data_IF_517214475681
#
_entry.id   IF_517214475681
#
_cell.length_a   1.000
_cell.length_b   1.000
_cell.length_c   1.000
_cell.angle_alpha   90.00
_cell.angle_beta   90.00
_cell.angle_gamma   90.00
#
_symmetry.space_group_name_H-M   'P 1'
#
loop_
_entity.id
_entity.type
_entity.pdbx_description
1 polymer ?
#
# COMPACT_ATOMS: atom_id res chain seq x y z
N UNK A 1 -6.62 6.29 -2.19
CA UNK A 1 -4.85 5.90 -1.12
C UNK A 1 -4.54 6.90 -1.36
N UNK A 2 -3.59 7.62 -0.33
CA UNK A 2 -3.09 8.73 0.06
C UNK A 2 -1.55 8.34 -0.06
N UNK A 3 -0.78 8.92 -1.14
CA UNK A 3 0.61 9.07 -0.89
C UNK A 3 1.40 9.23 0.50
N UNK A 4 1.95 8.70 1.52
CA UNK A 4 2.36 8.90 2.08
C UNK A 4 4.18 9.90 2.32
N UNK A 5 4.30 10.08 0.83
CA UNK A 5 5.35 10.61 0.66
C UNK A 5 5.17 12.32 0.27
N UNK A 6 4.21 12.41 -0.43
CA UNK A 6 3.58 14.01 -1.39
C UNK A 6 2.25 14.23 -0.99
N UNK A 7 1.79 13.42 -0.34
CA UNK A 7 0.10 13.43 0.10
C UNK A 7 -0.93 13.63 -1.07
N UNK A 8 -0.63 13.44 -2.01
CA UNK A 8 -1.69 13.03 -2.84
C UNK A 8 -2.89 12.11 -3.04
N UNK A 9 -3.78 12.36 -3.48
CA UNK A 9 -5.00 11.34 -3.29
C UNK A 9 -5.53 10.77 -4.56
N UNK A 10 -5.71 9.62 -4.75
CA UNK A 10 -6.11 9.05 -6.17
C UNK A 10 -6.69 7.54 -5.84
N UNK A 11 -7.68 6.99 -6.83
CA UNK A 11 -8.25 6.13 -6.84
C UNK A 11 -7.35 4.56 -6.56
N UNK A 12 -7.72 3.96 -5.55
CA UNK A 12 -6.93 2.65 -5.27
C UNK A 12 -8.48 1.58 -5.64
N UNK A 13 -7.66 0.60 -6.89
CA UNK A 13 -8.85 -0.38 -6.85
C UNK A 13 -9.64 -0.54 -7.93
N UNK A 14 -9.57 1.17 -8.76
CA UNK A 14 -10.85 1.44 -9.55
C UNK A 14 -10.49 1.68 -10.81
N UNK A 15 -11.17 1.00 -11.71
CA UNK A 15 -10.91 0.91 -13.43
C UNK A 15 -10.89 1.97 -14.01
N UNK A 16 -11.72 3.23 -13.43
CA UNK A 16 -11.80 4.50 -13.57
C UNK A 16 -10.10 4.95 -13.71
N UNK A 17 -8.98 4.65 -13.28
CA UNK A 17 -8.12 5.09 -13.00
C UNK A 17 -6.69 3.80 -14.20
N UNK A 18 -7.28 2.97 -14.48
CA UNK A 18 -6.65 1.64 -15.34
C UNK A 18 -6.16 2.31 -16.23
N UNK A 19 -4.52 2.13 -16.79
CA UNK A 19 -4.41 2.92 -18.03
C UNK A 19 -3.32 1.48 -18.25
N UNK A 20 -2.77 1.38 -19.83
CA UNK A 20 -1.88 0.74 -20.19
C UNK A 20 -0.51 1.32 -19.74
N UNK A 21 0.59 0.67 -19.41
CA UNK A 21 1.79 0.98 -19.09
C UNK A 21 2.82 1.62 -20.12
N UNK A 22 3.48 2.71 -19.83
CA UNK A 22 3.90 3.05 -20.68
C UNK A 22 5.02 2.54 -21.66
N UNK A 23 5.29 1.17 -21.06
CA UNK A 23 6.95 0.63 -21.72
C UNK A 23 6.15 -1.40 -21.63
N UNK A 24 6.31 -1.96 -22.56
CA UNK A 24 6.65 -3.37 -22.26
C UNK A 24 7.63 -3.83 -21.97
N UNK A 25 7.58 -4.32 -21.05
CA UNK A 25 9.06 -5.29 -20.25
C UNK A 25 9.07 -6.34 -21.35
N UNK A 26 10.39 -6.78 -21.54
CA UNK A 26 10.74 -8.10 -22.38
C UNK A 26 9.91 -8.24 -23.22
N UNK A 27 9.03 -7.77 -24.37
CA UNK A 27 8.23 -8.40 -25.60
C UNK A 27 6.70 -8.85 -25.17
N UNK A 28 6.73 -8.61 -23.64
CA UNK A 28 5.25 -8.94 -23.04
C UNK A 28 4.51 -8.22 -23.39
N UNK A 29 2.93 -8.46 -23.43
CA UNK A 29 1.58 -7.70 -23.37
C UNK A 29 2.01 -6.66 -22.57
N UNK A 30 1.94 -5.35 -23.08
CA UNK A 30 1.44 -4.10 -21.68
C UNK A 30 0.90 -3.79 -21.16
N UNK A 31 0.95 -4.39 -19.46
CA UNK A 31 0.03 -4.72 -18.48
C UNK A 31 -0.55 -2.96 -18.37
N UNK A 32 -2.01 -3.53 -17.58
CA UNK A 32 -2.23 -1.96 -17.45
C UNK A 32 -2.37 -1.87 -15.92
N UNK A 33 -1.80 -0.85 -15.61
CA UNK A 33 -1.17 0.05 -13.98
C UNK A 33 -2.33 0.67 -13.70
N UNK A 34 -2.83 0.57 -12.53
CA UNK A 34 -3.98 1.32 -11.73
C UNK A 34 -2.93 2.49 -10.95
N UNK A 35 -3.72 3.52 -10.51
CA UNK A 35 -3.92 4.91 -10.01
C UNK A 35 -2.65 5.09 -9.35
N UNK A 36 -2.31 3.85 -8.44
CA UNK A 36 -1.50 3.75 -7.28
C UNK A 36 -0.25 3.53 -8.24
N UNK A 37 -0.13 2.96 -9.48
CA UNK A 37 1.18 2.60 -10.34
C UNK A 37 1.76 3.84 -10.83
N UNK A 38 0.57 4.44 -11.31
CA UNK A 38 0.65 5.12 -12.01
C UNK A 38 1.75 6.80 -10.81
N UNK A 39 0.86 7.39 -10.26
CA UNK A 39 1.49 8.38 -8.79
C UNK A 39 2.89 7.48 -8.54
N UNK A 40 3.24 6.22 -8.59
CA UNK A 40 4.29 5.77 -8.27
C UNK A 40 5.80 5.94 -9.13
N UNK A 41 5.09 6.09 -10.14
CA UNK A 41 6.08 6.16 -11.32
C UNK A 41 6.82 7.68 -11.17
N UNK A 42 5.86 8.91 -10.90
CA UNK A 42 5.82 9.97 -10.73
C UNK A 42 7.03 10.57 -9.49
N UNK A 43 6.18 9.97 -8.35
CA UNK A 43 6.53 10.83 -7.07
C UNK A 43 8.12 10.01 -6.42
N UNK A 44 7.98 8.72 -7.22
CA UNK A 44 9.51 8.20 -6.06
C UNK A 44 10.09 7.19 -6.93
N UNK A 45 9.47 7.20 -8.69
CA UNK A 45 9.69 6.08 -9.82
C UNK A 45 9.55 4.52 -9.26
N UNK A 46 10.36 3.84 -8.35
CA UNK A 46 10.01 2.60 -7.75
C UNK A 46 9.84 2.02 -6.64
N UNK A 47 9.25 2.91 -5.53
CA UNK A 47 9.14 2.91 -4.65
C UNK A 47 7.98 3.37 -3.80
N UNK A 48 6.69 2.87 -3.49
CA UNK A 48 5.48 3.51 -3.19
C UNK A 48 5.30 3.21 -1.61
N UNK A 49 4.85 4.11 -0.67
CA UNK A 49 3.89 3.89 0.89
C UNK A 49 2.90 4.71 0.49
N UNK A 50 1.58 4.01 0.63
CA UNK A 50 0.18 4.62 0.11
C UNK A 50 -0.32 4.07 1.68
N UNK A 51 -1.57 4.78 1.97
CA UNK A 51 -2.54 4.38 2.55
C UNK A 51 -4.09 3.76 1.91
N UNK A 52 -4.74 3.25 2.07
CA UNK A 52 -6.30 3.20 1.81
C UNK A 52 -7.41 3.32 3.21
N UNK A 53 -7.59 4.91 2.83
CA UNK A 53 -8.39 5.50 4.37
C UNK A 53 -9.49 4.67 4.45
N UNK A 54 -10.09 4.25 3.45
CA UNK A 54 -11.54 3.42 3.33
C UNK A 54 -10.94 2.36 4.44
N UNK A 55 -10.08 1.37 3.68
CA UNK A 55 -9.91 -0.07 4.44
C UNK A 55 -8.77 0.15 5.62
N UNK A 56 -8.55 1.24 5.52
CA UNK A 56 -7.95 2.01 7.25
C UNK A 56 -6.16 0.47 7.04
N UNK A 57 -5.94 0.36 5.97
CA UNK A 57 -4.30 -0.45 5.22
C UNK A 57 -3.12 0.22 4.76
N UNK A 58 -2.50 0.12 5.35
CA UNK A 58 -0.93 0.92 4.14
C UNK A 58 -0.57 -0.41 3.19
N UNK A 59 0.01 0.02 2.16
CA UNK A 59 0.34 -0.91 0.84
C UNK A 59 1.66 -0.19 0.31
N UNK A 60 2.57 -0.97 0.57
CA UNK A 60 3.91 -1.18 0.57
C UNK A 60 3.99 -1.45 -0.95
N UNK A 61 4.69 -0.61 -2.10
CA UNK A 61 4.71 -0.76 -3.88
C UNK A 61 5.99 -1.10 -4.04
N UNK A 62 6.70 -1.94 -5.00
CA UNK A 62 7.86 -1.53 -5.17
C UNK A 62 8.04 -2.79 -6.85
N UNK A 63 8.47 -1.53 -7.58
CA UNK A 63 8.25 -1.83 -9.25
C UNK A 63 6.57 -2.32 -9.23
N UNK A 64 6.80 -3.66 -9.93
CA UNK A 64 5.49 -4.07 -10.05
C UNK A 64 4.90 -5.12 -8.79
N UNK A 65 5.32 -5.47 -7.86
CA UNK A 65 5.77 -6.09 -6.77
C UNK A 65 4.73 -5.07 -5.83
N UNK A 66 3.65 -5.81 -4.19
CA UNK A 66 3.39 -4.96 -3.45
C UNK A 66 3.24 -5.68 -1.92
N UNK A 67 3.02 -5.11 -1.37
CA UNK A 67 2.56 -5.69 -0.14
C UNK A 67 1.63 -4.77 0.36
N UNK A 68 0.81 -5.46 1.30
CA UNK A 68 -0.37 -3.98 2.27
C UNK A 68 -0.49 -4.49 3.82
N UNK A 69 -0.92 -3.99 4.93
CA UNK A 69 -0.97 -4.31 6.04
C UNK A 69 -1.69 -3.18 6.57
N UNK A 70 -2.48 -3.84 7.87
CA UNK A 70 -3.47 -2.91 8.67
C UNK A 70 -2.11 -1.89 8.88
N UNK A 71 -3.03 -0.66 9.02
CA UNK A 71 -2.89 1.15 9.30
C UNK A 71 -2.11 1.07 10.81
N UNK A 72 -1.17 1.81 11.23
CA UNK A 72 -0.85 1.92 12.84
C UNK A 72 -2.31 3.12 13.16
N UNK A 73 -2.97 2.47 13.23
CA UNK A 73 -3.94 3.74 14.08
C UNK A 73 -4.93 2.45 14.42
N UNK A 74 -5.61 2.76 16.28
CA UNK A 74 -5.96 1.67 17.44
C UNK A 74 -6.77 2.70 18.19
N UNK A 75 -8.37 2.03 18.11
CA UNK A 75 -9.04 2.79 19.35
C UNK A 75 -8.14 3.14 20.69
N UNK A 76 -9.46 3.42 21.64
CA UNK A 76 -8.84 3.81 22.80
C UNK A 76 -8.87 2.43 23.86
N UNK A 77 -8.81 1.29 23.12
CA UNK A 77 -8.90 -0.04 23.63
C UNK A 77 -7.80 -0.51 23.11
N UNK A 78 -7.03 -0.38 22.23
CA UNK A 78 -5.77 -0.75 21.41
C UNK A 78 -6.18 -1.70 20.59
N UNK A 79 -7.21 -1.90 20.22
CA UNK A 79 -7.87 -2.74 18.79
C UNK A 79 -7.41 -2.27 17.42
N UNK A 80 -7.76 -2.41 16.49
CA UNK A 80 -7.34 -2.02 15.12
C UNK A 80 -8.85 -2.40 14.48
N UNK A 81 -9.01 -1.84 13.37
CA UNK A 81 -10.60 -1.46 13.07
C UNK A 81 -9.68 -2.22 11.34
N UNK A 82 -9.53 -2.57 11.15
CA UNK A 82 -9.64 -2.60 9.42
C UNK A 82 -11.15 -2.46 8.59
N UNK A 83 -10.69 -1.99 7.44
CA UNK A 83 -12.09 -1.59 7.06
C UNK A 83 -12.89 -0.87 7.62
N UNK A 84 -13.07 0.09 9.10
CA UNK A 84 -13.49 0.74 9.63
C UNK A 84 -15.15 0.38 10.06
N UNK A 85 -15.03 -0.77 10.64
CA UNK A 85 -16.58 -1.63 10.55
C UNK A 85 -16.96 -1.24 12.23
N UNK A 86 -16.32 -0.92 12.89
CA UNK A 86 -16.82 -0.38 14.39
C UNK A 86 -17.09 0.99 14.82
N UNK A 87 -16.99 2.04 13.57
CA UNK A 87 -17.36 2.98 13.65
C UNK A 87 -16.83 3.88 14.89
N UNK A 88 -15.49 3.29 15.65
CA UNK A 88 -14.90 4.05 16.51
C UNK A 88 -13.68 4.70 16.16
N UNK A 89 -13.72 5.66 16.78
CA UNK A 89 -12.73 6.88 16.58
C UNK A 89 -11.03 6.44 16.43
N UNK A 90 -10.40 6.19 15.90
CA UNK A 90 -8.72 5.60 16.23
C UNK A 90 -8.06 6.25 15.85
N UNK A 91 -6.97 6.50 16.27
CA UNK A 91 -5.53 7.31 17.04
C UNK A 91 -4.31 6.86 16.20
N UNK A 92 -3.60 7.38 16.04
CA UNK A 92 -2.41 7.03 15.71
C UNK A 92 -1.57 6.36 16.66
N UNK A 93 -1.12 5.24 16.42
CA UNK A 93 -0.81 4.72 17.71
C UNK A 93 0.95 4.60 17.53
N UNK A 94 1.88 5.69 17.72
CA UNK A 94 3.22 5.88 17.52
C UNK A 94 4.47 4.64 17.10
N UNK A 95 3.86 4.14 18.42
CA UNK A 95 5.14 2.29 18.50
C UNK A 95 4.98 1.76 17.59
N UNK A 96 3.32 1.35 16.44
CA UNK A 96 3.19 0.88 15.18
C UNK A 96 3.57 1.69 14.42
N UNK A 97 3.62 3.15 14.01
CA UNK A 97 4.04 3.97 13.17
C UNK A 97 6.05 3.66 12.88
N UNK A 98 6.08 4.09 14.25
CA UNK A 98 7.50 3.22 14.11
C UNK A 98 7.99 2.56 13.61
N UNK A 99 7.56 1.28 14.14
CA UNK A 99 7.95 -0.11 13.92
C UNK A 99 7.59 -0.23 12.46
N UNK A 100 6.22 0.15 11.80
CA UNK A 100 5.61 -0.35 10.59
C UNK A 100 6.48 0.68 9.33
N UNK A 101 6.31 1.74 10.05
CA UNK A 101 6.44 2.68 8.58
C UNK A 101 7.92 3.37 8.20
N UNK A 102 8.21 4.04 9.56
CA UNK A 102 9.21 4.77 9.89
C UNK A 102 10.33 3.67 10.14
N UNK A 103 10.89 2.96 10.64
CA UNK A 103 11.86 2.03 10.55
C UNK A 103 12.19 1.39 9.14
N UNK A 104 11.06 0.56 8.89
CA UNK A 104 10.51 0.06 7.32
C UNK A 104 11.27 1.52 6.49
N UNK A 105 10.62 2.25 6.24
CA UNK A 105 11.41 3.36 4.91
C UNK A 105 12.72 4.05 5.31
N UNK A 106 13.38 4.28 6.66
CA UNK A 106 14.30 4.80 7.07
C UNK A 106 15.45 3.19 6.56
N UNK A 107 15.20 2.57 6.68
CA UNK A 107 15.95 1.19 6.85
C UNK A 107 16.46 0.65 5.07
N UNK A 108 15.32 1.41 4.52
CA UNK A 108 15.11 1.22 2.75
C UNK A 108 14.70 -0.69 2.84
N UNK A 109 13.32 -1.10 4.01
CA UNK A 109 13.53 -2.54 4.06
C UNK A 109 12.22 -2.39 3.41
N UNK A 110 11.78 -1.75 2.89
CA UNK A 110 10.08 -1.79 1.58
C UNK A 110 9.96 -3.04 0.71
N UNK A 111 11.34 -3.15 -0.01
CA UNK A 111 11.20 -4.43 -0.80
C UNK A 111 11.35 -5.90 -0.02
N UNK A 112 12.31 -5.52 1.20
CA UNK A 112 12.55 -7.31 2.13
C UNK A 112 10.77 -7.34 2.34
N UNK A 113 10.20 -6.34 3.16
CA UNK A 113 8.93 -6.58 3.40
C UNK A 113 7.97 -7.22 2.70
N UNK A 114 8.22 -6.86 1.51
CA UNK A 114 7.09 -7.65 0.54
C UNK A 114 7.41 -8.67 0.06
N UNK A 115 8.72 -9.08 -0.17
CA UNK A 115 9.57 -10.11 -0.52
C UNK A 115 9.05 -11.25 0.49
N UNK A 116 9.37 -10.79 1.86
CA UNK A 116 8.96 -11.81 3.24
C UNK A 116 7.49 -12.04 3.15
N UNK A 117 6.51 -10.88 3.07
CA UNK A 117 5.30 -11.36 3.05
C UNK A 117 4.37 -11.86 1.82
N UNK A 118 5.64 -12.20 0.98
CA UNK A 118 4.94 -12.95 -0.60
C UNK A 118 5.27 -14.28 -0.65
N UNK A 119 6.42 -14.37 0.35
CA UNK A 119 6.62 -15.85 0.71
C UNK A 119 6.13 -16.42 1.83
N UNK A 120 5.52 -15.90 2.46
CA UNK A 120 4.49 -16.37 3.90
C UNK A 120 3.33 -16.06 2.69
N UNK A 121 2.76 -15.85 2.15
CA UNK A 121 0.97 -15.65 1.81
C UNK A 121 1.29 -16.33 0.71
N UNK A 122 0.96 -17.68 0.66
CA UNK A 122 0.44 -18.65 -0.35
C UNK A 122 -0.46 -18.53 -1.61
N UNK A 123 -1.21 -17.73 -0.67
CA UNK A 123 -2.41 -17.03 -1.34
C UNK A 123 -2.76 -15.76 -2.40
N UNK A 124 -2.61 -15.89 -3.61
CA UNK A 124 -2.30 -14.59 -4.09
C UNK A 124 -3.61 -13.88 -4.23
N UNK A 125 -4.67 -14.09 -3.12
CA UNK A 125 -6.51 -13.48 -2.96
C UNK A 125 -6.16 -12.64 -2.32
N UNK A 126 -5.43 -12.05 -1.21
CA UNK A 126 -5.62 -11.11 -0.44
C UNK A 126 -5.93 -9.60 -0.90
N UNK A 127 -5.72 -9.47 -2.10
CA UNK A 127 -5.78 -7.81 -2.70
C UNK A 127 -7.30 -8.06 -3.39
N UNK A 128 -8.26 -9.23 -3.38
CA UNK A 128 -9.46 -8.43 -3.36
C UNK A 128 -10.57 -7.94 -2.47
N UNK A 129 -9.72 -9.13 -1.46
CA UNK A 129 -10.23 -8.44 -0.21
C UNK A 129 -10.15 -7.29 0.96
N UNK A 130 -9.44 -6.60 0.26
CA UNK A 130 -8.91 -5.34 0.58
C UNK A 130 -9.48 -4.34 -0.27
#
# INVERSE_FOLDING_TARGET
MLCLFCGEIFCGQGICCLKPASTATGGARVPNIGGAQQHLRKCQNNLGLLINIRKCCVFYLYHLSGSWMVAPYIDRYGEVDPGLRHSRQLFLNQKRYDALLRTVWLSHGIPSVISRKLEMDINNGGWETI
#
